data_IF_131199015385
#
_entry.id   IF_131199015385
#
_cell.length_a   1.000
_cell.length_b   1.000
_cell.length_c   1.000
_cell.angle_alpha   90.00
_cell.angle_beta   90.00
_cell.angle_gamma   90.00
#
_symmetry.space_group_name_H-M   'P 1'
#
loop_
_entity.id
_entity.type
_entity.pdbx_description
1 polymer ?
#
# COMPACT_ATOMS: atom_id res chain seq x y z
N UNK A 1 0.01 27.21 -23.17
CA UNK A 1 0.58 25.79 -23.40
C UNK A 1 1.79 24.92 -23.13
N UNK A 2 3.15 25.21 -23.15
CA UNK A 2 4.35 24.59 -22.62
C UNK A 2 4.21 24.35 -21.18
N UNK A 3 3.96 25.27 -20.58
CA UNK A 3 3.90 25.05 -18.91
C UNK A 3 3.28 24.40 -17.93
N UNK A 4 1.76 23.71 -18.83
CA UNK A 4 1.12 22.89 -18.37
C UNK A 4 1.58 21.35 -18.42
N UNK A 5 2.32 21.52 -19.91
CA UNK A 5 2.53 19.66 -20.42
C UNK A 5 4.08 19.68 -19.54
N UNK A 6 4.52 20.87 -19.20
CA UNK A 6 5.86 20.72 -18.11
C UNK A 6 5.46 20.00 -16.83
N UNK A 7 4.52 20.76 -16.31
CA UNK A 7 3.92 20.24 -15.13
C UNK A 7 3.29 19.17 -14.95
N UNK A 8 2.73 18.95 -15.82
CA UNK A 8 2.20 17.30 -16.46
C UNK A 8 3.20 16.04 -16.36
N UNK A 9 4.16 16.84 -17.22
CA UNK A 9 5.29 15.79 -17.31
C UNK A 9 6.09 15.55 -15.96
N UNK A 10 6.19 16.76 -14.83
CA UNK A 10 7.04 16.39 -13.55
C UNK A 10 6.42 15.64 -13.17
N UNK A 11 4.80 15.53 -12.80
CA UNK A 11 3.52 14.90 -11.65
C UNK A 11 4.25 13.19 -12.42
N UNK A 12 3.64 13.26 -13.25
CA UNK A 12 4.23 11.46 -14.48
C UNK A 12 5.48 11.21 -13.45
N UNK A 13 6.35 11.86 -13.76
CA UNK A 13 8.07 11.13 -13.36
C UNK A 13 7.94 11.28 -11.61
N UNK A 14 7.09 12.00 -10.87
CA UNK A 14 7.04 12.06 -9.37
C UNK A 14 6.20 10.26 -8.93
N UNK A 15 4.73 10.49 -9.74
CA UNK A 15 3.97 9.21 -9.20
C UNK A 15 5.12 8.06 -9.97
N UNK A 16 6.07 7.88 -11.01
CA UNK A 16 6.80 7.19 -11.33
C UNK A 16 7.99 6.62 -9.66
N UNK A 17 8.33 7.38 -9.70
CA UNK A 17 9.24 7.17 -8.68
C UNK A 17 8.55 6.98 -7.26
N UNK A 18 7.25 7.33 -7.08
CA UNK A 18 6.98 6.76 -5.92
C UNK A 18 6.45 5.32 -5.71
N UNK A 19 5.68 4.84 -7.64
CA UNK A 19 5.54 3.37 -7.74
C UNK A 19 6.57 2.62 -6.98
N UNK A 20 8.23 3.27 -7.73
CA UNK A 20 9.39 1.77 -7.42
C UNK A 20 9.40 2.06 -5.99
N UNK A 21 9.65 3.23 -4.92
CA UNK A 21 9.51 3.34 -3.77
C UNK A 21 9.09 2.51 -3.25
N UNK A 22 7.44 2.44 -3.37
CA UNK A 22 6.35 1.55 -2.72
C UNK A 22 6.89 0.22 -3.01
N UNK A 23 6.71 -0.14 -4.10
CA UNK A 23 7.23 -1.02 -4.80
C UNK A 23 8.49 -1.96 -3.70
N UNK A 24 9.25 -1.45 -3.65
CA UNK A 24 10.79 -1.91 -2.68
C UNK A 24 10.70 -1.65 -1.45
N UNK A 25 9.75 -0.81 -1.03
CA UNK A 25 9.42 -0.89 0.57
C UNK A 25 8.47 -2.08 1.23
N UNK A 26 7.49 -2.16 0.16
CA UNK A 26 5.83 -3.51 0.41
C UNK A 26 7.14 -4.61 0.12
N UNK A 27 7.62 -4.86 -0.76
CA UNK A 27 8.53 -6.43 -0.91
C UNK A 27 9.44 -6.44 0.29
N UNK A 28 9.82 -5.05 0.96
CA UNK A 28 10.81 -5.60 2.17
C UNK A 28 9.85 -5.90 3.10
N UNK A 29 8.81 -4.85 3.33
CA UNK A 29 7.85 -5.14 4.40
C UNK A 29 7.48 -6.51 4.21
N UNK A 30 6.99 -6.92 3.38
CA UNK A 30 6.69 -8.34 3.08
C UNK A 30 7.71 -9.96 3.33
N UNK A 31 8.92 -9.29 2.80
CA UNK A 31 10.14 -10.19 3.57
C UNK A 31 10.03 -10.34 4.68
N UNK A 32 9.87 -8.96 5.64
CA UNK A 32 9.73 -9.40 7.47
C UNK A 32 8.95 -9.20 7.71
N UNK A 33 7.57 -9.43 7.36
CA UNK A 33 5.93 -9.66 7.55
C UNK A 33 5.77 -8.75 8.47
N UNK A 34 5.91 -7.91 8.35
CA UNK A 34 5.37 -6.26 8.34
C UNK A 34 3.80 -5.95 7.64
N UNK A 35 3.58 -6.19 7.31
CA UNK A 35 2.57 -6.23 6.36
C UNK A 35 1.03 -6.54 7.08
N UNK A 36 -0.16 -5.97 6.97
CA UNK A 36 -0.91 -6.33 7.55
C UNK A 36 -2.09 -7.27 6.33
N UNK A 37 -2.49 -8.59 7.13
CA UNK A 37 -3.53 -9.41 6.08
C UNK A 37 -5.02 -8.71 6.21
N UNK A 38 -5.54 -8.58 5.32
CA UNK A 38 -6.72 -7.67 4.97
C UNK A 38 -7.45 -8.56 4.02
N UNK A 39 -8.31 -9.40 5.39
CA UNK A 39 -9.48 -10.08 5.09
C UNK A 39 -11.11 -9.11 4.79
N UNK A 40 -11.86 -9.65 3.58
CA UNK A 40 -12.79 -8.85 3.31
C UNK A 40 -13.84 -9.51 2.97
N UNK A 41 -15.05 -9.36 3.64
CA UNK A 41 -16.37 -10.08 3.70
C UNK A 41 -17.22 -9.77 2.39
N UNK A 42 -17.76 -9.80 1.39
CA UNK A 42 -18.74 -9.50 0.44
C UNK A 42 -20.03 -9.75 0.70
N UNK A 43 -20.63 -8.88 1.66
CA UNK A 43 -21.90 -9.52 1.58
C UNK A 43 -22.52 -9.85 2.53
N UNK A 44 -24.02 -9.44 2.97
CA UNK A 44 -24.69 -10.33 3.58
C UNK A 44 -25.19 -12.07 3.60
N UNK A 45 -25.06 -11.76 2.04
CA UNK A 45 -26.07 -13.04 1.43
C UNK A 45 -24.73 -13.97 0.53
N UNK A 46 -23.98 -13.12 -0.23
CA UNK A 46 -22.74 -14.22 -0.81
C UNK A 46 -22.01 -14.39 0.01
N UNK A 47 -21.44 -15.04 0.43
CA UNK A 47 -19.90 -15.38 1.16
C UNK A 47 -18.64 -15.16 0.30
N UNK A 48 -17.98 -14.85 -0.37
CA UNK A 48 -16.82 -14.93 -0.85
C UNK A 48 -15.72 -13.83 -0.09
N UNK A 49 -14.92 -14.45 0.78
CA UNK A 49 -13.94 -14.15 1.26
C UNK A 49 -12.21 -14.17 0.53
N UNK A 50 -11.67 -12.53 0.16
CA UNK A 50 -10.43 -12.28 -0.61
C UNK A 50 -9.98 -11.69 0.74
N UNK A 51 -8.76 -12.60 1.03
CA UNK A 51 -7.71 -12.04 2.11
C UNK A 51 -6.37 -11.52 1.12
N UNK A 52 -5.65 -10.36 1.36
CA UNK A 52 -4.45 -9.56 0.74
C UNK A 52 -3.86 -9.36 1.69
N UNK A 53 -2.51 -9.38 1.21
CA UNK A 53 -1.35 -8.98 2.16
C UNK A 53 -0.99 -7.27 1.46
N UNK A 54 -1.28 -6.33 2.05
CA UNK A 54 -0.49 -5.41 1.92
C UNK A 54 -1.01 -3.85 2.29
N UNK A 55 -0.95 -3.06 2.31
CA UNK A 55 -1.40 -1.77 3.43
C UNK A 55 -2.07 -1.11 3.42
N UNK A 56 -3.46 -1.04 4.29
CA UNK A 56 -4.54 -0.60 4.57
C UNK A 56 -4.37 1.30 4.43
N UNK A 57 -4.84 2.01 3.27
CA UNK A 57 -5.12 3.35 3.42
C UNK A 57 -6.62 3.76 3.48
N UNK A 58 -6.39 5.21 3.66
CA UNK A 58 -8.04 5.86 3.59
C UNK A 58 -8.60 5.50 2.26
N UNK A 59 -8.39 5.01 1.56
CA UNK A 59 -8.77 4.77 0.17
C UNK A 59 -8.95 3.44 -0.16
N UNK A 60 -8.60 2.26 0.46
CA UNK A 60 -8.57 0.94 0.20
C UNK A 60 -7.57 0.31 0.96
N UNK A 61 -7.33 -0.90 -0.44
CA UNK A 61 -5.61 -1.88 0.15
C UNK A 61 -4.61 -1.56 -1.12
N UNK A 62 -3.54 -0.92 -0.52
CA UNK A 62 -2.68 -1.47 -1.38
C UNK A 62 -1.86 -2.38 -1.53
N UNK A 63 -1.57 -3.20 -2.65
CA UNK A 63 -1.51 -4.86 -2.62
C UNK A 63 0.12 -4.64 -3.99
N UNK A 64 0.81 -5.48 -4.20
CA UNK A 64 1.49 -5.61 -5.31
C UNK A 64 0.92 -6.89 -5.97
N UNK A 65 1.24 -6.52 -6.98
CA UNK A 65 0.38 -7.59 -7.88
C UNK A 65 1.36 -7.20 -9.16
N UNK A 66 2.07 -8.76 -9.54
CA UNK A 66 2.93 -8.42 -10.62
C UNK A 66 3.87 -7.47 -10.55
N UNK A 67 4.62 -7.31 -9.34
CA UNK A 67 5.45 -5.89 -8.98
C UNK A 67 4.98 -4.62 -8.93
N UNK A 68 3.35 -4.69 -9.57
CA UNK A 68 3.25 -3.26 -9.61
C UNK A 68 2.38 -3.23 -7.93
N UNK A 69 1.82 -1.76 -7.79
CA UNK A 69 1.20 -1.18 -7.08
C UNK A 69 -0.54 -1.36 -7.69
N UNK A 70 -1.54 -1.90 -6.63
CA UNK A 70 -2.75 -2.17 -7.15
C UNK A 70 -3.76 -1.59 -6.18
N UNK A 71 -4.66 -0.62 -6.23
CA UNK A 71 -5.58 -0.45 -5.35
C UNK A 71 -7.13 -1.05 -5.25
N UNK A 72 -6.77 -1.77 -4.34
CA UNK A 72 -7.88 -2.92 -4.16
C UNK A 72 -9.46 -1.96 -3.05
N UNK A 73 -10.32 -1.69 -4.38
CA UNK A 73 -11.33 -0.49 -3.49
C UNK A 73 -12.55 -1.69 -2.94
N UNK A 74 -13.63 -1.65 -2.11
CA UNK A 74 -14.91 -2.77 -1.70
C UNK A 74 -15.62 -1.35 -1.49
N UNK A 75 -16.52 -1.98 -1.89
CA UNK A 75 -18.02 -1.10 -1.91
C UNK A 75 -19.02 -2.20 -2.38
N UNK A 76 -20.64 -1.91 -1.74
CA UNK A 76 -21.24 -2.59 -1.51
C UNK A 76 -21.36 -4.16 -2.59
N UNK A 77 -20.25 -5.30 -1.69
CA UNK A 77 -20.18 -6.49 -2.72
C UNK A 77 -19.57 -6.73 -3.45
N UNK A 78 -18.87 -5.28 -4.07
CA UNK A 78 -17.90 -5.31 -4.86
C UNK A 78 -16.73 -4.87 -4.79
N UNK A 79 -15.79 -5.84 -5.42
CA UNK A 79 -14.28 -5.54 -5.30
C UNK A 79 -14.03 -5.02 -6.42
N UNK A 80 -13.17 -3.75 -6.73
CA UNK A 80 -12.67 -2.54 -8.00
C UNK A 80 -11.07 -2.50 -7.47
N UNK A 81 -10.84 -3.02 -8.57
CA UNK A 81 -8.91 -3.01 -8.83
C UNK A 81 -8.91 -1.80 -9.85
N UNK A 82 -8.30 -0.77 -9.28
CA UNK A 82 -7.61 0.30 -10.10
C UNK A 82 -6.22 0.68 -9.57
N UNK A 83 -5.50 1.34 -10.46
CA UNK A 83 -4.16 2.14 -10.07
C UNK A 83 -4.31 3.13 -9.24
N UNK A 84 -3.01 2.82 -8.17
CA UNK A 84 -3.68 4.17 -7.28
C UNK A 84 -2.57 5.18 -7.53
N UNK A 85 -4.10 6.08 -7.06
CA UNK A 85 -3.25 8.10 -7.12
C UNK A 85 -1.81 7.83 -6.54
N UNK A 86 -1.52 9.33 -6.67
CA UNK A 86 -0.40 9.88 -6.22
C UNK A 86 -0.34 9.82 -4.43
N UNK A 87 -1.79 10.18 -4.21
CA UNK A 87 -1.82 10.57 -2.74
C UNK A 87 -1.88 9.44 -2.10
N UNK A 88 -2.57 8.51 -2.92
CA UNK A 88 -2.89 6.88 -2.01
C UNK A 88 -1.68 6.27 -1.96
N UNK A 89 -0.37 5.95 -2.59
CA UNK A 89 0.71 5.89 -2.68
C UNK A 89 1.90 6.08 -1.56
N UNK A 90 1.48 7.75 -1.41
CA UNK A 90 2.27 8.53 -0.25
C UNK A 90 2.01 8.06 0.96
N UNK A 91 0.01 7.88 1.04
CA UNK A 91 -0.33 7.50 2.55
C UNK A 91 0.60 6.30 3.03
N UNK A 92 0.12 5.39 1.92
CA UNK A 92 1.02 3.74 1.88
C UNK A 92 2.90 3.67 2.28
N UNK A 93 3.25 5.07 1.67
CA UNK A 93 4.69 4.87 1.83
C UNK A 93 4.59 5.55 3.42
N UNK A 94 4.00 6.21 4.41
CA UNK A 94 4.09 6.95 5.48
C UNK A 94 3.85 5.65 6.22
N UNK A 95 2.56 4.85 5.90
CA UNK A 95 2.45 4.14 6.87
C UNK A 95 3.23 2.94 7.28
N UNK A 96 4.05 2.40 6.04
CA UNK A 96 5.12 1.61 6.03
C UNK A 96 6.19 2.16 7.03
N UNK A 97 6.66 3.08 6.55
CA UNK A 97 7.85 3.36 7.92
C UNK A 97 7.35 3.53 8.96
N UNK A 98 5.87 4.08 9.55
CA UNK A 98 5.15 4.09 10.88
C UNK A 98 5.68 2.44 11.44
N UNK A 99 5.38 1.75 10.51
CA UNK A 99 5.10 0.44 10.82
C UNK A 99 6.62 -0.15 11.23
N UNK A 100 7.49 -0.28 10.52
CA UNK A 100 8.96 -0.23 10.32
C UNK A 100 9.17 0.07 11.22
N UNK A 101 9.43 1.35 11.91
CA UNK A 101 9.80 2.28 12.77
C UNK A 101 9.18 1.20 14.37
N UNK A 102 7.87 1.20 14.29
CA UNK A 102 7.24 0.65 15.13
C UNK A 102 7.92 -1.22 15.71
N UNK A 103 8.25 -1.88 14.72
CA UNK A 103 9.03 -3.28 14.23
C UNK A 103 10.54 -2.89 14.61
N UNK A 104 10.91 -2.45 14.63
CA UNK A 104 12.81 -1.71 15.08
C UNK A 104 12.70 -1.33 16.45
N UNK A 105 11.33 -0.30 16.70
CA UNK A 105 11.43 -0.30 18.35
C UNK A 105 10.99 -1.29 19.13
N UNK A 106 10.35 -2.25 18.68
CA UNK A 106 10.05 -3.69 19.26
C UNK A 106 11.27 -4.61 19.73
N UNK A 107 11.91 -4.43 18.75
CA UNK A 107 13.26 -5.37 18.30
C UNK A 107 14.35 -4.82 19.46
N UNK A 108 14.41 -3.71 19.44
CA UNK A 108 15.62 -3.18 20.09
C UNK A 108 15.07 -3.38 21.67
N UNK A 109 13.72 -2.89 22.16
CA UNK A 109 13.50 -3.69 23.81
C UNK A 109 13.91 -4.92 23.97
N UNK A 110 13.45 -5.77 23.11
CA UNK A 110 13.52 -7.29 23.38
C UNK A 110 15.15 -7.35 23.41
N UNK A 111 15.99 -7.18 22.99
CA UNK A 111 17.30 -6.78 22.54
C UNK A 111 17.40 -6.07 24.32
N UNK A 112 17.09 -5.13 24.60
CA UNK A 112 17.55 -4.49 25.89
C UNK A 112 17.10 -5.11 27.40
N UNK A 113 16.00 -6.35 27.30
CA UNK A 113 16.06 -7.08 28.40
C UNK A 113 16.49 -8.23 28.27
N UNK A 114 17.82 -8.52 27.08
CA UNK A 114 18.43 -9.97 27.70
C UNK A 114 19.96 -9.70 27.64
#
# INVERSE_FOLDING_TARGET
MRTFEELRNELVKRRDRLRKELAELMREANRLKLLERVCVKLGKTCSIEACYTGIRTSAGVIVLDEGEPKLYKISNCNLSIEEPDTSDMYEALIRLRDITEQSINQLSKLLENL
#
